data_IF_549949013424
#
_entry.id   IF_549949013424
#
_cell.length_a   1.000
_cell.length_b   1.000
_cell.length_c   1.000
_cell.angle_alpha   90.00
_cell.angle_beta   90.00
_cell.angle_gamma   90.00
#
_symmetry.space_group_name_H-M   'P 1'
#
loop_
_entity.id
_entity.type
_entity.pdbx_description
1 polymer ?
#
# COMPACT_ATOMS: atom_id res chain seq x y z
N UNK A 1 14.37 5.65 5.90
CA UNK A 1 13.92 4.34 6.97
C UNK A 1 12.67 4.74 7.74
N UNK A 2 13.26 5.84 8.22
CA UNK A 2 12.27 5.93 9.20
C UNK A 2 10.81 6.61 8.76
N UNK A 3 11.05 7.41 7.78
CA UNK A 3 9.81 7.58 6.73
C UNK A 3 8.52 6.60 6.53
N UNK A 4 9.20 5.08 6.24
CA UNK A 4 8.44 4.12 5.32
C UNK A 4 7.44 3.63 7.20
N UNK A 5 7.70 3.56 7.32
CA UNK A 5 7.36 2.76 9.41
C UNK A 5 6.43 3.76 9.99
N UNK A 6 6.59 5.04 9.84
CA UNK A 6 5.69 6.12 9.91
C UNK A 6 4.78 6.49 9.17
N UNK A 7 4.68 5.84 7.88
CA UNK A 7 3.73 5.68 6.36
C UNK A 7 2.92 5.30 7.12
N UNK A 8 2.84 3.63 7.21
CA UNK A 8 2.35 2.27 7.49
C UNK A 8 1.52 2.84 8.81
N UNK A 9 2.06 3.54 10.38
CA UNK A 9 1.01 3.73 11.32
C UNK A 9 0.08 4.90 10.75
N UNK A 10 0.42 6.07 10.26
CA UNK A 10 -0.49 6.73 9.83
C UNK A 10 -1.61 6.57 8.24
N UNK A 11 -1.22 5.65 7.74
CA UNK A 11 -1.60 5.14 6.47
C UNK A 11 -3.57 5.29 6.75
N UNK A 12 -4.42 5.06 7.78
CA UNK A 12 -5.60 5.57 7.73
C UNK A 12 -5.50 6.73 7.63
N UNK A 13 -4.95 7.73 8.34
CA UNK A 13 -5.03 9.16 8.24
C UNK A 13 -4.79 9.73 6.93
N UNK A 14 -3.06 9.58 6.82
CA UNK A 14 -2.94 9.76 5.24
C UNK A 14 -3.66 9.69 3.77
N UNK A 15 -4.78 8.45 3.96
CA UNK A 15 -5.43 8.15 3.24
C UNK A 15 -6.95 9.20 3.33
N UNK A 16 -7.34 9.26 4.28
CA UNK A 16 -8.33 10.58 4.66
C UNK A 16 -7.88 11.65 4.73
N UNK A 17 -6.97 12.06 4.42
CA UNK A 17 -6.55 13.13 3.66
C UNK A 17 -6.21 13.62 2.61
N UNK A 18 -5.47 12.39 1.69
CA UNK A 18 -5.92 12.60 0.27
C UNK A 18 -6.78 12.12 -0.19
N UNK A 19 -8.18 11.88 0.64
CA UNK A 19 -9.25 12.00 0.28
C UNK A 19 -9.82 13.33 0.18
N UNK A 20 -9.76 13.85 1.33
CA UNK A 20 -10.14 15.22 1.52
C UNK A 20 -9.36 16.22 -0.05
N UNK A 21 -7.98 16.16 0.30
CA UNK A 21 -7.47 16.92 -0.59
C UNK A 21 -7.78 16.85 -1.98
N UNK A 22 -8.62 15.61 -2.52
CA UNK A 22 -8.75 14.93 -3.62
C UNK A 22 -10.07 15.64 -4.15
N UNK A 23 -10.97 15.65 -3.34
CA UNK A 23 -12.63 16.37 -3.49
C UNK A 23 -12.36 17.73 -2.68
N UNK A 24 -11.77 18.40 -2.32
CA UNK A 24 -11.96 19.46 -1.46
C UNK A 24 -10.94 20.79 -1.89
N UNK A 25 -10.41 20.68 -2.67
CA UNK A 25 -9.27 21.42 -3.71
C UNK A 25 -8.13 22.35 -3.07
N UNK A 26 -7.51 21.30 -2.08
CA UNK A 26 -6.70 21.81 -0.62
C UNK A 26 -5.32 21.14 -1.49
N UNK A 27 -3.71 21.77 -0.87
CA UNK A 27 -2.56 21.60 -1.41
C UNK A 27 -2.59 19.68 -1.00
N UNK A 28 -1.78 19.34 -2.13
CA UNK A 28 -1.64 17.49 -2.16
C UNK A 28 -0.24 17.74 -1.51
N UNK A 29 -0.16 16.94 0.02
CA UNK A 29 1.17 16.71 0.64
C UNK A 29 2.34 15.93 -0.60
N UNK A 30 3.08 16.44 -0.71
CA UNK A 30 4.47 15.97 -1.70
C UNK A 30 4.94 14.43 -1.31
N UNK A 31 4.70 14.04 0.23
CA UNK A 31 5.11 12.91 0.46
C UNK A 31 3.66 11.98 0.98
N UNK A 32 2.48 12.25 0.08
CA UNK A 32 0.97 11.56 0.59
C UNK A 32 0.95 10.73 -0.65
N UNK A 33 0.25 9.48 -0.88
CA UNK A 33 0.33 8.26 -1.22
C UNK A 33 -0.28 9.07 -2.73
N UNK A 34 0.75 8.44 -3.83
CA UNK A 34 0.10 8.87 -5.71
C UNK A 34 -0.09 7.78 -6.18
N UNK A 35 -1.28 7.78 -7.13
CA UNK A 35 -1.40 6.60 -8.10
C UNK A 35 -0.37 6.05 -8.65
N UNK A 36 -0.92 4.85 -9.33
CA UNK A 36 0.01 4.26 -10.47
C UNK A 36 0.09 5.15 -11.63
N UNK A 37 -0.52 6.15 -12.33
CA UNK A 37 -0.46 7.45 -13.15
C UNK A 37 0.18 8.43 -12.54
N UNK A 38 0.03 8.58 -11.36
CA UNK A 38 1.25 9.77 -10.79
C UNK A 38 2.93 9.68 -10.97
N UNK A 39 2.83 8.08 -10.53
CA UNK A 39 4.21 7.24 -10.54
C UNK A 39 4.96 7.03 -12.15
N UNK A 40 3.95 7.40 -12.87
CA UNK A 40 4.29 6.70 -14.70
C UNK A 40 4.61 8.51 -15.22
N UNK A 41 3.68 9.28 -14.48
CA UNK A 41 4.52 10.69 -14.90
C UNK A 41 5.37 10.88 -14.38
N UNK A 42 5.79 11.41 -13.43
CA UNK A 42 7.02 11.13 -12.38
C UNK A 42 8.26 10.00 -13.13
N UNK A 43 8.05 8.86 -13.89
CA UNK A 43 8.61 8.37 -14.61
C UNK A 43 9.19 8.89 -15.65
N UNK A 44 8.11 9.48 -16.55
CA UNK A 44 8.19 10.48 -17.65
C UNK A 44 8.68 11.99 -17.69
N UNK A 45 8.62 12.39 -16.45
CA UNK A 45 9.49 13.81 -16.39
C UNK A 45 10.89 13.16 -16.34
N UNK A 46 11.35 12.13 -15.30
CA UNK A 46 12.94 12.03 -14.85
C UNK A 46 13.26 10.90 -16.82
N UNK A 47 12.71 10.75 -17.14
CA UNK A 47 12.84 10.22 -18.48
C UNK A 47 13.11 11.59 -19.94
N UNK A 48 12.59 13.01 -19.51
CA UNK A 48 12.29 13.97 -20.48
C UNK A 48 13.75 15.05 -19.75
N UNK A 49 14.15 14.61 -19.10
CA UNK A 49 15.27 15.18 -18.44
C UNK A 49 17.05 15.02 -19.44
N UNK A 50 16.69 15.64 -20.53
CA UNK A 50 17.84 15.40 -21.83
C UNK A 50 18.91 15.72 -21.32
N UNK A 51 19.15 17.39 -20.61
CA UNK A 51 20.49 17.43 -20.24
C UNK A 51 21.40 16.82 -18.92
N UNK A 52 19.99 16.06 -18.53
CA UNK A 52 20.99 14.80 -17.25
C UNK A 52 21.48 13.43 -18.09
N UNK A 53 22.75 13.13 -17.55
CA UNK A 53 23.42 12.39 -17.50
C UNK A 53 22.60 10.30 -18.08
N UNK A 54 22.73 9.51 -18.98
CA UNK A 54 21.63 8.86 -18.62
C UNK A 54 21.91 8.10 -17.68
N UNK A 55 23.23 7.72 -16.95
CA UNK A 55 23.76 6.99 -16.11
C UNK A 55 22.75 7.56 -14.22
N UNK A 56 22.29 8.70 -14.18
CA UNK A 56 22.12 9.45 -13.12
C UNK A 56 20.35 9.16 -13.63
N UNK A 57 19.65 9.32 -15.04
CA UNK A 57 18.28 8.77 -15.14
C UNK A 57 18.02 7.31 -14.86
N UNK A 58 18.55 6.55 -15.32
CA UNK A 58 18.75 5.01 -14.51
C UNK A 58 18.84 5.17 -13.41
N UNK A 59 19.45 5.64 -12.52
CA UNK A 59 19.75 5.45 -11.36
C UNK A 59 18.29 6.19 -10.51
N UNK A 60 18.13 7.25 -11.34
CA UNK A 60 16.64 8.14 -10.51
C UNK A 60 15.50 6.60 -10.78
N UNK A 61 15.16 5.94 -12.06
CA UNK A 61 13.96 5.19 -12.48
C UNK A 61 14.39 3.70 -11.15
N UNK A 62 15.40 3.55 -11.50
CA UNK A 62 15.83 2.20 -10.64
C UNK A 62 15.01 2.35 -9.33
N UNK A 63 15.62 3.90 -8.93
CA UNK A 63 15.21 4.34 -7.54
C UNK A 63 13.63 4.29 -7.48
N UNK A 64 12.61 4.97 -8.03
CA UNK A 64 11.38 4.98 -8.00
C UNK A 64 10.55 3.16 -8.51
N UNK A 65 11.57 2.36 -9.15
CA UNK A 65 10.74 1.08 -9.13
C UNK A 65 11.16 0.28 -7.90
N UNK A 66 11.92 0.46 -7.19
CA UNK A 66 12.97 0.33 -6.18
C UNK A 66 11.87 0.56 -4.98
N UNK A 67 11.23 2.48 -5.08
CA UNK A 67 10.38 2.41 -3.54
C UNK A 67 9.04 1.88 -4.04
N UNK A 68 8.71 1.98 -5.55
CA UNK A 68 7.56 1.26 -5.51
C UNK A 68 7.19 -0.12 -5.45
N UNK A 69 7.88 -1.16 -5.45
CA UNK A 69 8.39 -2.39 -4.78
C UNK A 69 8.18 -2.42 -3.42
N UNK A 70 9.05 -1.64 -2.68
CA UNK A 70 8.65 -1.23 -1.17
C UNK A 70 7.59 -1.43 -0.74
N UNK A 71 6.85 -0.32 -1.37
CA UNK A 71 5.86 0.18 -1.12
C UNK A 71 4.63 -0.76 -0.99
N UNK A 72 4.34 -1.61 -2.34
CA UNK A 72 3.25 -3.07 -2.58
C UNK A 72 3.81 -4.20 -1.52
N UNK A 73 5.11 -4.13 -1.58
CA UNK A 73 5.64 -5.07 -0.35
C UNK A 73 4.83 -4.93 0.92
N UNK A 74 4.67 -3.83 1.62
CA UNK A 74 4.61 -3.24 3.13
C UNK A 74 2.85 -3.26 2.70
N UNK A 75 2.43 -2.68 1.55
CA UNK A 75 0.64 -2.62 1.60
C UNK A 75 0.79 -4.45 1.47
N UNK A 76 1.25 -5.26 0.93
CA UNK A 76 1.01 -7.08 1.05
C UNK A 76 1.15 -7.36 2.18
N UNK A 77 1.77 -6.83 3.24
CA UNK A 77 2.13 -7.32 4.90
C UNK A 77 1.47 -6.92 5.73
N UNK A 78 0.17 -6.32 5.27
CA UNK A 78 -1.04 -5.28 6.26
C UNK A 78 -1.71 -6.95 6.30
N UNK A 79 -2.57 -6.80 7.86
CA UNK A 79 -3.29 -7.91 8.25
C UNK A 79 -4.39 -7.93 7.69
N UNK A 80 -4.64 -8.06 6.46
CA UNK A 80 -6.22 -7.79 5.78
C UNK A 80 -6.28 -9.18 4.83
N UNK A 81 -7.05 -9.56 4.54
CA UNK A 81 -7.30 -10.82 3.81
C UNK A 81 -7.08 -10.75 2.01
N UNK A 82 -7.16 -9.58 1.76
CA UNK A 82 -7.19 -9.43 0.08
C UNK A 82 -5.27 -9.27 -0.06
N UNK A 83 -4.86 -9.07 1.08
CA UNK A 83 -3.21 -8.95 0.80
C UNK A 83 -2.57 -10.50 1.71
N UNK A 84 -1.87 -10.28 1.50
CA UNK A 84 -0.50 -11.62 1.95
C UNK A 84 -0.21 -11.90 3.13
N UNK A 85 -0.45 -10.73 4.04
CA UNK A 85 -0.52 -10.38 5.45
C UNK A 85 -1.42 -10.81 6.19
N UNK A 86 -2.37 -10.86 5.39
CA UNK A 86 -3.60 -11.61 6.09
C UNK A 86 -3.73 -13.21 6.46
N UNK A 87 -3.32 -13.37 5.44
CA UNK A 87 -2.95 -15.26 5.43
C UNK A 87 -1.24 -15.20 6.67
N UNK A 88 -0.62 -14.45 6.43
CA UNK A 88 0.67 -14.65 7.38
C UNK A 88 -0.09 -14.71 8.81
N UNK A 89 -1.01 -13.76 9.15
CA UNK A 89 -1.37 -13.23 10.00
C UNK A 89 -2.68 -14.38 10.51
N UNK A 90 -3.59 -15.24 9.64
CA UNK A 90 -4.16 -16.36 9.76
C UNK A 90 -2.84 -17.43 10.35
N UNK A 91 -1.73 -17.82 9.90
CA UNK A 91 -1.06 -18.72 10.24
C UNK A 91 -0.67 -18.78 11.20
N UNK A 92 -0.18 -17.53 11.99
CA UNK A 92 0.23 -17.38 13.32
C UNK A 92 -0.65 -17.58 14.19
N UNK A 93 -2.19 -16.70 14.30
CA UNK A 93 -2.77 -16.91 14.94
C UNK A 93 -2.98 -18.76 15.05
N UNK A 94 -3.57 -19.59 14.00
CA UNK A 94 -3.01 -21.31 13.98
C UNK A 94 -2.11 -21.07 14.73
N UNK A 95 -0.76 -21.14 14.46
CA UNK A 95 0.39 -21.62 14.93
C UNK A 95 0.19 -21.33 16.46
N UNK A 96 -0.09 -19.87 16.89
CA UNK A 96 -0.14 -19.94 18.29
C UNK A 96 -1.41 -20.70 18.86
N UNK A 97 -2.76 -20.63 18.62
CA UNK A 97 -3.54 -21.84 18.95
C UNK A 97 -3.26 -23.45 19.03
N UNK A 98 -2.43 -23.44 18.09
CA UNK A 98 -1.75 -25.14 18.02
C UNK A 98 -0.40 -25.12 19.30
N UNK A 99 0.23 -24.36 19.44
CA UNK A 99 1.25 -24.68 20.38
C UNK A 99 1.09 -24.25 21.72
N UNK A 100 -0.01 -23.28 21.73
CA UNK A 100 -1.14 -23.12 23.70
C UNK A 100 -1.65 -24.67 23.59
N UNK A 101 -2.08 -25.15 22.87
CA UNK A 101 -3.28 -26.35 22.79
C UNK A 101 -2.03 -27.90 23.09
N UNK A 102 -1.02 -27.67 22.48
CA UNK A 102 0.02 -28.59 22.94
C UNK A 102 0.45 -28.46 24.46
N UNK A 103 0.87 -27.17 24.24
CA UNK A 103 1.14 -26.28 25.97
C UNK A 103 0.35 -27.07 27.25
N UNK A 104 -0.97 -26.88 26.75
CA UNK A 104 -2.30 -27.25 27.46
C UNK A 104 -2.37 -28.64 27.55
N UNK A 105 -1.86 -29.73 27.08
CA UNK A 105 -2.35 -30.73 26.93
C UNK A 105 -3.62 -31.65 25.71
N UNK A 106 -4.12 -30.11 25.42
CA UNK A 106 -5.34 -30.40 24.70
C UNK A 106 -5.36 -31.09 22.80
N UNK A 107 -6.38 -31.44 22.51
CA UNK A 107 -6.84 -31.54 21.13
C UNK A 107 -6.37 -30.11 20.18
N UNK A 108 -5.34 -30.87 18.92
CA UNK A 108 -5.66 -29.67 17.88
C UNK A 108 -6.66 -28.76 17.84
N UNK A 109 -6.63 -27.49 17.57
CA UNK A 109 -7.84 -27.27 17.80
C UNK A 109 -8.13 -26.93 16.24
N UNK A 110 -7.69 -27.11 15.15
CA UNK A 110 -7.68 -27.45 13.54
C UNK A 110 -7.47 -25.79 12.66
N UNK A 111 -7.63 -25.95 11.74
CA UNK A 111 -7.59 -24.61 10.92
C UNK A 111 -8.43 -23.61 10.91
N UNK A 112 -8.28 -21.94 10.70
CA UNK A 112 -9.33 -21.46 10.63
C UNK A 112 -9.72 -21.57 9.54
N UNK A 113 -11.21 -21.26 9.26
CA UNK A 113 -12.05 -21.34 8.38
C UNK A 113 -11.89 -19.64 7.70
N UNK A 114 -11.05 -19.71 6.91
CA UNK A 114 -10.84 -18.33 5.79
C UNK A 114 -12.17 -18.12 5.19
N UNK A 115 -13.32 -19.02 4.77
CA UNK A 115 -14.46 -18.73 3.29
C UNK A 115 -14.98 -17.69 4.78
N UNK A 116 -15.24 -17.93 6.13
CA UNK A 116 -16.23 -16.88 6.86
C UNK A 116 -15.41 -15.85 6.99
N UNK A 117 -14.37 -15.13 6.50
CA UNK A 117 -13.83 -14.13 5.78
C UNK A 117 -13.94 -13.32 4.93
N UNK A 118 -14.56 -13.95 3.38
CA UNK A 118 -14.51 -13.59 2.38
C UNK A 118 -15.83 -12.41 1.98
N UNK A 119 -16.76 -12.33 3.37
CA UNK A 119 -17.23 -10.88 2.71
C UNK A 119 -16.51 -9.50 3.52
N UNK A 120 -15.92 -10.01 4.11
CA UNK A 120 -15.00 -8.45 4.52
C UNK A 120 -13.75 -8.62 3.38
N UNK A 121 -13.24 -9.56 3.35
CA UNK A 121 -12.37 -9.58 1.91
C UNK A 121 -13.03 -8.48 0.69
N UNK A 122 -14.41 -8.82 -0.02
CA UNK A 122 -15.21 -8.08 -0.35
C UNK A 122 -15.31 -6.86 0.24
N UNK A 123 -15.40 -6.39 1.26
CA UNK A 123 -15.51 -4.73 1.57
C UNK A 123 -14.39 -3.97 1.14
N UNK A 124 -13.19 -4.94 1.68
CA UNK A 124 -11.92 -4.42 1.72
C UNK A 124 -11.27 -4.30 -0.30
N UNK A 125 -11.70 -5.25 -0.50
CA UNK A 125 -11.46 -4.76 -1.98
C UNK A 125 -11.89 -3.90 -3.00
N UNK A 126 -13.37 -3.77 -2.45
CA UNK A 126 -14.20 -2.82 -2.94
C UNK A 126 -13.35 -1.18 -2.36
N UNK A 127 -13.45 -1.26 -0.92
CA UNK A 127 -12.70 0.06 -0.42
C UNK A 127 -11.25 0.73 -1.20
N UNK A 128 -10.43 -0.53 -1.50
CA UNK A 128 -9.26 -0.02 -2.18
C UNK A 128 -9.46 -0.11 -3.62
N UNK A 129 -10.39 -0.33 -4.39
CA UNK A 129 -10.68 -0.17 -5.72
C UNK A 129 -11.46 1.50 -5.70
N UNK A 130 -12.52 1.42 -4.79
CA UNK A 130 -12.73 2.59 -5.06
C UNK A 130 -11.53 3.79 -4.13
N UNK A 131 -10.56 3.57 -3.95
CA UNK A 131 -9.54 4.44 -3.26
C UNK A 131 -8.75 4.42 -4.38
N UNK A 132 -8.42 3.49 -5.33
CA UNK A 132 -7.36 3.46 -6.20
C UNK A 132 -7.62 4.44 -7.62
N UNK A 133 -9.62 4.59 -8.12
CA UNK A 133 -10.07 5.02 -8.80
C UNK A 133 -9.89 6.48 -8.67
N UNK A 134 -10.45 6.50 -7.17
CA UNK A 134 -10.49 8.08 -6.79
C UNK A 134 -8.20 8.91 -6.67
N UNK A 135 -7.51 7.96 -6.69
CA UNK A 135 -6.29 8.65 -6.68
C UNK A 135 -6.06 8.59 -8.14
N UNK A 136 -6.30 8.13 -9.55
CA UNK A 136 -6.11 7.88 -10.52
C UNK A 136 -7.28 9.32 -10.86
N UNK A 137 -7.95 9.43 -10.68
CA UNK A 137 -8.78 10.35 -10.52
C UNK A 137 -8.03 11.92 -10.60
N UNK A 138 -7.76 12.13 -9.19
CA UNK A 138 -7.37 13.21 -8.91
C UNK A 138 -5.87 13.27 -9.78
N UNK A 139 -5.12 12.40 -9.49
CA UNK A 139 -3.68 12.72 -10.28
C UNK A 139 -4.13 13.05 -11.95
N UNK A 140 -4.93 12.72 -12.45
CA UNK A 140 -5.53 13.32 -13.97
C UNK A 140 -6.09 14.64 -13.59
N UNK A 141 -6.82 15.07 -12.57
CA UNK A 141 -7.08 16.76 -11.97
C UNK A 141 -6.16 17.35 -11.54
N UNK A 142 -5.28 17.39 -10.88
CA UNK A 142 -4.87 17.42 -9.55
C UNK A 142 -3.50 17.29 -9.48
N UNK A 143 -2.57 17.22 -10.32
CA UNK A 143 -1.43 16.07 -10.19
C UNK A 143 -0.49 16.83 -9.25
N UNK A 144 0.01 16.02 -8.00
CA UNK A 144 1.06 16.25 -7.43
C UNK A 144 2.38 17.18 -8.27
N UNK A 145 2.71 18.15 -7.89
CA UNK A 145 3.91 18.62 -8.22
C UNK A 145 5.53 18.77 -7.55
N UNK A 146 6.34 17.73 -8.06
CA UNK A 146 7.65 18.01 -7.43
C UNK A 146 8.48 19.38 -8.17
N UNK A 147 7.89 20.18 -7.27
CA UNK A 147 8.58 21.44 -7.23
C UNK A 147 9.47 21.64 -6.36
#
# INVERSE_FOLDING_TARGET
MAAVGNLILNLPQRLVDVGRAAFGGGERDPNGPMSVVGVGRVAGEIASLDETPVASRASAMVGLVASLNVALGMINLLPLLPLDGGHVLGAVVEGVRRFAAKLLGRRDPGPVDVAKLMPLTFVVVILFGAMSALLIFADLVNPVRLT
#
